data_IF_202470033830
#
_entry.id   IF_202470033830
#
_cell.length_a   1.000
_cell.length_b   1.000
_cell.length_c   1.000
_cell.angle_alpha   90.00
_cell.angle_beta   90.00
_cell.angle_gamma   90.00
#
_symmetry.space_group_name_H-M   'P 1'
#
loop_
_entity.id
_entity.type
_entity.pdbx_description
1 polymer ?
#
# COMPACT_ATOMS: atom_id res chain seq x y z
N UNK A 1 0.33 -0.78 8.30
CA UNK A 1 -0.97 -1.21 7.70
C UNK A 1 -0.85 -0.64 6.06
N UNK A 2 -0.60 0.68 5.90
CA UNK A 2 0.08 0.30 4.18
C UNK A 2 0.60 -0.29 3.55
N UNK A 3 1.92 -0.45 3.49
CA UNK A 3 2.43 -2.12 2.96
C UNK A 3 1.97 -3.28 2.58
N UNK A 4 0.66 -3.35 3.18
CA UNK A 4 -0.14 -4.77 3.05
C UNK A 4 -1.02 -4.58 1.66
N UNK A 5 -1.10 -3.47 1.58
CA UNK A 5 -2.07 -3.06 0.12
C UNK A 5 -1.26 -3.28 -1.32
N UNK A 6 0.02 -3.03 -1.14
CA UNK A 6 0.76 -3.87 -2.52
C UNK A 6 0.74 -5.09 -2.30
N UNK A 7 0.35 -6.11 -1.33
CA UNK A 7 0.30 -7.50 -1.04
C UNK A 7 -0.93 -7.97 -1.69
N UNK A 8 -1.86 -7.32 -1.53
CA UNK A 8 -3.11 -7.24 -1.54
C UNK A 8 -3.97 -8.25 -3.43
N UNK A 9 -3.52 -9.53 -3.41
CA UNK A 9 -3.66 -9.51 -4.49
C UNK A 9 -4.52 -10.90 -4.66
N UNK A 10 -5.95 -11.39 -5.26
CA UNK A 10 -6.43 -12.72 -5.22
C UNK A 10 -5.62 -13.92 -5.21
N UNK A 11 -5.89 -14.86 -3.92
CA UNK A 11 -5.22 -16.02 -4.37
C UNK A 11 -3.40 -16.06 -3.40
N UNK A 12 -3.48 -14.95 -3.22
CA UNK A 12 -2.42 -14.67 -1.85
C UNK A 12 -2.75 -14.96 -0.61
N UNK A 13 -1.38 -15.88 -0.06
CA UNK A 13 -1.40 -16.35 1.46
C UNK A 13 -0.16 -15.08 1.72
N UNK A 14 -0.88 -14.47 3.18
CA UNK A 14 0.05 -13.20 4.19
C UNK A 14 0.11 -14.21 5.26
N UNK A 15 1.26 -13.65 5.99
CA UNK A 15 1.07 -13.43 7.12
C UNK A 15 1.76 -11.80 7.73
N UNK A 16 0.81 -11.65 8.62
CA UNK A 16 0.66 -10.65 9.04
C UNK A 16 1.30 -10.36 10.74
N UNK A 17 2.54 -9.50 10.94
CA UNK A 17 3.01 -9.62 12.45
C UNK A 17 1.61 -8.80 13.46
N UNK A 18 1.59 -8.99 13.83
CA UNK A 18 0.33 -7.43 15.00
C UNK A 18 1.48 -6.62 15.85
N UNK A 19 0.71 -6.14 15.83
CA UNK A 19 1.56 -4.57 16.73
C UNK A 19 1.04 -4.81 17.77
N UNK A 20 -0.50 -4.85 18.12
CA UNK A 20 -1.36 -5.15 19.08
C UNK A 20 -2.55 -5.94 19.10
N UNK A 21 -3.54 -6.12 20.25
CA UNK A 21 -4.54 -6.85 19.88
C UNK A 21 -5.38 -6.31 19.14
N UNK A 22 -5.49 -5.21 18.41
CA UNK A 22 -6.37 -4.58 17.88
C UNK A 22 -6.21 -4.38 16.10
N UNK A 23 -4.60 -5.07 15.74
CA UNK A 23 -4.46 -5.61 14.56
C UNK A 23 -5.16 -5.94 14.10
N UNK A 24 -5.73 -6.99 14.09
CA UNK A 24 -6.60 -8.27 13.32
C UNK A 24 -8.34 -7.39 13.11
N UNK A 25 -8.71 -6.32 13.58
CA UNK A 25 -9.57 -5.61 13.65
C UNK A 25 -9.45 -4.63 12.54
N UNK A 26 -8.15 -3.85 12.99
CA UNK A 26 -7.76 -3.07 11.97
C UNK A 26 -7.21 -3.42 10.30
N UNK A 27 -6.94 -4.59 10.26
CA UNK A 27 -6.50 -5.59 9.07
C UNK A 27 -7.65 -5.90 8.37
N UNK A 28 -8.52 -6.54 8.96
CA UNK A 28 -9.80 -6.83 8.56
C UNK A 28 -10.78 -5.49 7.96
N UNK A 29 -11.04 -4.62 8.82
CA UNK A 29 -11.76 -3.11 8.29
C UNK A 29 -10.96 -2.59 6.89
N UNK A 30 -9.47 -2.31 6.69
CA UNK A 30 -8.80 -2.41 5.34
C UNK A 30 -8.71 -2.67 4.84
N UNK A 31 -8.76 -4.39 4.41
CA UNK A 31 -9.33 -5.50 3.52
C UNK A 31 -10.72 -4.93 3.08
N UNK A 32 -11.70 -4.89 3.83
CA UNK A 32 -13.00 -4.81 3.22
C UNK A 32 -12.86 -3.25 2.84
N UNK A 33 -12.62 -2.15 2.98
CA UNK A 33 -12.40 -1.07 2.77
C UNK A 33 -12.14 -1.05 0.96
N UNK A 34 -10.98 -2.08 1.20
CA UNK A 34 -10.14 -2.27 -0.13
C UNK A 34 -11.05 -2.74 -1.78
N UNK A 35 -11.91 -3.87 -0.88
CA UNK A 35 -12.75 -4.34 -1.77
C UNK A 35 -12.36 -6.25 -1.49
N UNK A 36 -11.56 -6.61 -0.72
CA UNK A 36 -10.85 -7.72 -0.26
C UNK A 36 -12.11 -7.87 0.84
N UNK A 37 -13.24 -7.87 1.01
CA UNK A 37 -13.80 -8.48 2.29
C UNK A 37 -14.37 -10.06 2.19
N UNK A 38 -14.17 -10.58 1.34
CA UNK A 38 -14.39 -12.13 1.26
C UNK A 38 -12.97 -13.06 1.28
N UNK A 39 -11.85 -12.46 1.81
CA UNK A 39 -10.56 -12.49 2.43
C UNK A 39 -11.02 -13.09 3.54
N UNK A 40 -10.73 -14.74 3.90
CA UNK A 40 -10.30 -15.46 5.32
C UNK A 40 -9.14 -15.07 6.07
N UNK A 41 -9.45 -14.85 7.02
CA UNK A 41 -9.10 -14.22 8.63
C UNK A 41 -8.91 -15.20 9.33
N UNK A 42 -6.89 -15.49 9.64
CA UNK A 42 -7.41 -16.43 11.18
C UNK A 42 -6.12 -15.97 11.63
N UNK A 43 -7.09 -15.70 12.90
CA UNK A 43 -5.88 -15.01 14.54
C UNK A 43 -5.20 -16.13 14.98
N UNK A 44 -4.04 -16.10 15.23
CA UNK A 44 -3.53 -17.17 16.30
C UNK A 44 -3.13 -16.44 17.37
N UNK A 45 -3.97 -16.38 18.69
CA UNK A 45 -3.43 -16.79 19.70
C UNK A 45 -2.25 -17.08 20.53
N UNK A 46 -1.20 -15.80 21.66
CA UNK A 46 -0.62 -17.36 22.37
C UNK A 46 -0.15 -18.62 21.48
N UNK A 47 0.67 -18.82 20.05
CA UNK A 47 1.37 -19.90 19.58
C UNK A 47 2.47 -20.16 20.45
N UNK A 48 2.06 -21.69 20.26
CA UNK A 48 3.00 -22.51 21.36
C UNK A 48 2.63 -22.60 22.84
N UNK A 49 1.62 -22.06 23.67
CA UNK A 49 1.38 -21.64 24.43
C UNK A 49 0.16 -22.27 25.27
N UNK A 50 -0.12 -22.10 26.79
CA UNK A 50 -1.67 -22.94 27.05
C UNK A 50 -2.31 -22.39 26.94
N UNK A 51 -2.02 -20.51 26.55
CA UNK A 51 -3.42 -20.30 25.94
C UNK A 51 -3.43 -20.04 24.63
N UNK A 52 -2.96 -21.01 23.60
CA UNK A 52 -3.09 -20.77 21.91
C UNK A 52 -4.12 -20.88 21.69
N UNK A 53 -4.87 -20.06 20.83
CA UNK A 53 -6.28 -19.97 20.35
C UNK A 53 -6.34 -19.40 19.26
N UNK A 54 -6.92 -20.42 18.06
CA UNK A 54 -7.19 -19.70 17.06
C UNK A 54 -8.65 -19.15 16.65
N UNK A 55 -8.79 -17.80 15.97
CA UNK A 55 -10.37 -17.57 15.72
C UNK A 55 -10.12 -17.03 13.77
N UNK A 56 -11.53 -17.10 13.49
CA UNK A 56 -11.45 -17.53 11.90
C UNK A 56 -12.71 -16.37 11.94
N UNK A 57 -12.79 -15.80 10.43
CA UNK A 57 -13.82 -14.64 10.10
C UNK A 57 -13.71 -14.42 8.33
N UNK A 58 -14.54 -13.49 7.67
CA UNK A 58 -14.20 -12.88 6.99
C UNK A 58 -13.67 -11.58 7.12
N UNK A 59 -13.04 -10.98 6.40
CA UNK A 59 -12.92 -9.51 6.58
C UNK A 59 -14.13 -8.67 7.18
N UNK A 60 -14.94 -8.91 6.16
CA UNK A 60 -15.97 -7.97 5.88
C UNK A 60 -17.06 -8.30 7.10
N UNK A 61 -16.91 -9.53 7.63
CA UNK A 61 -17.56 -9.90 8.59
C UNK A 61 -17.43 -9.84 10.25
N UNK A 62 -16.13 -9.14 10.40
CA UNK A 62 -15.40 -9.46 11.36
C UNK A 62 -15.82 -8.69 12.67
N UNK A 63 -15.96 -9.14 13.43
CA UNK A 63 -17.12 -8.64 14.76
C UNK A 63 -15.90 -8.76 15.99
N UNK A 64 -14.84 -8.56 15.96
CA UNK A 64 -14.00 -8.69 17.13
C UNK A 64 -12.91 -7.77 17.47
N UNK A 65 -13.53 -6.28 18.06
CA UNK A 65 -12.60 -5.39 18.08
C UNK A 65 -11.25 -5.43 19.06
N UNK A 66 -10.82 -6.52 19.62
CA UNK A 66 -9.41 -6.94 20.26
C UNK A 66 -9.64 -8.15 20.81
N UNK A 67 -8.36 -8.71 20.15
CA UNK A 67 -8.17 -10.40 20.20
C UNK A 67 -6.66 -10.10 21.57
N UNK A 68 -5.87 -11.17 21.85
CA UNK A 68 -4.91 -11.24 22.24
C UNK A 68 -3.63 -10.61 21.48
N UNK A 69 -2.59 -9.81 22.55
CA UNK A 69 -2.07 -8.67 22.51
C UNK A 69 -0.47 -9.43 21.49
N UNK A 70 -0.31 -10.93 22.03
CA UNK A 70 0.65 -11.62 20.97
C UNK A 70 -0.22 -12.58 20.09
N UNK A 71 -0.68 -12.07 18.94
CA UNK A 71 -1.07 -12.29 17.94
C UNK A 71 -0.54 -12.60 16.61
N UNK A 72 -0.73 -13.79 15.92
CA UNK A 72 -0.21 -13.72 14.42
C UNK A 72 -1.47 -13.56 13.22
N UNK A 73 -1.45 -12.70 12.39
CA UNK A 73 -2.60 -12.57 11.61
C UNK A 73 -2.71 -13.45 9.92
N UNK A 74 -3.15 -14.71 9.25
CA UNK A 74 -2.78 -15.10 8.46
C UNK A 74 -4.05 -14.99 7.38
N UNK A 75 -3.86 -14.35 6.54
CA UNK A 75 -5.21 -14.35 5.65
C UNK A 75 -4.72 -14.89 4.25
N UNK A 76 -6.21 -15.51 3.93
CA UNK A 76 -6.07 -15.99 2.12
C UNK A 76 -6.82 -15.09 1.36
N UNK A 77 -6.01 -14.15 1.01
CA UNK A 77 -6.42 -12.76 -0.22
C UNK A 77 -7.78 -13.51 -1.30
N UNK A 78 -9.24 -12.94 -0.83
CA UNK A 78 -9.97 -13.53 -2.20
C UNK A 78 -10.40 -11.39 -1.73
N UNK A 79 -10.47 -11.58 -3.42
CA UNK A 79 -11.14 -10.29 -3.93
C UNK A 79 -12.64 -10.41 -4.15
N UNK A 80 -13.89 -9.26 -3.66
CA UNK A 80 -14.91 -9.07 -3.94
C UNK A 80 -15.22 -8.76 -5.38
N UNK A 81 -16.39 -8.58 -5.85
CA UNK A 81 -16.51 -8.26 -7.88
C UNK A 81 -15.67 -6.75 -7.89
N UNK A 82 -16.14 -5.48 -6.75
CA UNK A 82 -15.89 -4.40 -7.24
C UNK A 82 -14.25 -4.16 -6.46
N UNK A 83 -13.46 -5.36 -6.33
CA UNK A 83 -11.85 -4.47 -6.14
C UNK A 83 -11.47 -4.61 -6.92
N UNK A 84 -10.91 -3.10 -7.13
CA UNK A 84 -9.90 -2.79 -8.22
C UNK A 84 -8.86 -3.64 -8.81
N UNK A 85 -9.08 -4.14 -9.93
CA UNK A 85 -7.55 -4.92 -10.58
C UNK A 85 -6.24 -3.95 -10.75
N UNK A 86 -5.25 -3.81 -9.51
CA UNK A 86 -4.02 -3.27 -9.74
C UNK A 86 -3.06 -4.25 -10.31
N UNK A 87 -2.74 -3.64 -11.50
CA UNK A 87 -1.66 -4.15 -12.72
C UNK A 87 0.15 -4.19 -11.40
N UNK A 88 1.00 -5.25 -11.69
CA UNK A 88 2.03 -5.17 -11.20
C UNK A 88 2.90 -4.18 -11.47
N UNK A 89 2.75 -4.28 -13.67
CA UNK A 89 3.35 -3.32 -14.07
C UNK A 89 2.85 -2.43 -14.34
N UNK A 90 4.11 -1.06 -14.70
CA UNK A 90 3.50 0.20 -15.23
C UNK A 90 1.87 0.60 -15.50
N UNK A 91 1.60 1.74 -15.53
CA UNK A 91 0.23 2.65 -16.02
C UNK A 91 -0.90 2.19 -15.08
N UNK A 92 -0.88 2.10 -13.40
CA UNK A 92 -2.10 2.36 -13.16
C UNK A 92 -3.30 3.27 -13.54
N UNK A 93 -4.25 3.00 -13.43
CA UNK A 93 -5.58 3.78 -13.85
C UNK A 93 -5.16 4.91 -13.33
N UNK A 94 -5.71 6.36 -13.92
CA UNK A 94 -5.59 7.42 -13.37
C UNK A 94 -6.32 7.69 -12.15
N UNK A 95 -7.37 6.75 -12.05
CA UNK A 95 -8.59 7.40 -10.82
C UNK A 95 -7.89 6.24 -9.53
N UNK A 96 -7.06 5.78 -10.00
CA UNK A 96 -6.30 4.99 -8.41
C UNK A 96 -5.69 5.91 -7.59
N UNK A 97 -5.83 7.17 -8.37
CA UNK A 97 -5.06 8.53 -7.78
C UNK A 97 -5.66 9.46 -7.42
N UNK A 98 -5.81 10.33 -6.13
CA UNK A 98 -5.94 11.71 -5.51
C UNK A 98 -4.86 12.50 -7.01
N UNK A 99 -5.61 13.42 -7.35
CA UNK A 99 -4.78 14.22 -8.04
C UNK A 99 -5.84 15.60 -8.32
N UNK A 100 -5.40 17.11 -8.92
CA UNK A 100 -6.04 18.44 -9.37
C UNK A 100 -6.56 18.42 -10.79
N UNK A 101 -5.60 17.22 -11.35
CA UNK A 101 -5.75 17.18 -13.04
C UNK A 101 -4.99 17.35 -13.70
N UNK A 102 -3.98 17.52 -12.59
CA UNK A 102 -2.13 17.33 -13.53
C UNK A 102 -1.66 15.64 -12.61
N UNK A 103 -1.75 15.11 -13.38
CA UNK A 103 -1.24 13.63 -13.20
C UNK A 103 -0.56 13.11 -14.43
N UNK A 104 0.49 12.88 -14.58
CA UNK A 104 1.22 12.14 -15.46
C UNK A 104 -0.01 10.74 -16.15
N UNK A 105 -0.64 11.23 -17.18
CA UNK A 105 -1.28 10.22 -18.06
C UNK A 105 -0.92 8.90 -17.67
N UNK A 106 -1.83 7.55 -17.65
CA UNK A 106 -1.75 6.41 -17.58
C UNK A 106 -0.14 5.75 -18.77
N UNK A 107 -1.02 6.05 -19.56
CA UNK A 107 0.36 5.82 -21.18
C UNK A 107 1.22 6.41 -21.08
N UNK A 108 1.72 7.71 -20.51
CA UNK A 108 3.31 8.34 -20.36
C UNK A 108 3.57 7.89 -19.27
N UNK A 109 2.85 7.54 -18.15
CA UNK A 109 3.35 6.62 -16.91
C UNK A 109 3.81 5.54 -16.85
N UNK A 110 3.38 5.08 -17.82
CA UNK A 110 3.99 3.39 -18.03
C UNK A 110 5.35 3.43 -19.23
N UNK A 111 5.53 4.43 -20.09
CA UNK A 111 6.00 4.58 -20.47
C UNK A 111 7.46 4.93 -20.13
N UNK A 112 7.61 6.15 -19.22
CA UNK A 112 8.13 6.99 -18.79
C UNK A 112 8.90 6.05 -17.44
N UNK A 113 8.44 4.76 -16.33
CA UNK A 113 8.75 3.72 -15.96
C UNK A 113 9.43 2.68 -16.48
N UNK A 114 8.80 2.19 -18.09
CA UNK A 114 9.43 1.63 -18.91
C UNK A 114 10.88 1.94 -19.55
N UNK A 115 11.40 3.24 -19.90
CA UNK A 115 12.70 3.95 -19.57
C UNK A 115 13.16 4.62 -18.36
N UNK A 116 13.02 4.72 -17.17
CA UNK A 116 13.45 4.56 -15.51
C UNK A 116 14.10 3.40 -15.78
N UNK A 117 13.16 1.97 -15.84
CA UNK A 117 13.83 0.76 -15.78
C UNK A 117 13.91 0.65 -14.27
N UNK A 118 13.28 0.38 -12.95
CA UNK A 118 13.97 0.11 -12.02
C UNK A 118 14.79 -1.40 -11.78
N UNK A 119 15.44 -1.25 -11.19
CA UNK A 119 16.44 -2.04 -10.72
C UNK A 119 16.08 -2.11 -9.28
N UNK A 120 16.69 -3.45 -8.17
CA UNK A 120 16.30 -3.53 -6.79
C UNK A 120 17.53 -2.79 -6.10
N UNK A 121 17.39 -1.58 -5.44
CA UNK A 121 18.21 -1.18 -4.68
C UNK A 121 18.10 0.47 -4.87
N UNK A 122 17.71 0.55 -6.31
CA UNK A 122 18.10 1.73 -6.82
C UNK A 122 17.37 2.72 -5.80
N UNK A 123 17.74 4.61 -5.96
CA UNK A 123 17.06 5.37 -5.69
C UNK A 123 16.45 6.27 -6.66
N UNK A 124 15.31 6.90 -6.81
CA UNK A 124 14.94 7.71 -7.67
C UNK A 124 14.51 9.30 -7.00
N UNK A 125 14.95 10.24 -7.56
CA UNK A 125 14.77 11.45 -6.77
C UNK A 125 13.54 12.06 -8.32
N UNK A 126 12.02 12.44 -7.86
CA UNK A 126 11.20 12.78 -8.50
C UNK A 126 10.79 14.16 -8.33
N UNK A 127 11.63 14.66 -8.81
CA UNK A 127 11.71 16.31 -9.07
C UNK A 127 10.25 17.13 -9.61
N UNK A 128 9.46 17.74 -9.08
CA UNK A 128 8.07 18.05 -9.21
C UNK A 128 7.54 16.85 -9.10
N UNK A 129 6.88 16.07 -8.53
CA UNK A 129 6.20 15.07 -8.30
C UNK A 129 5.20 15.15 -8.66
N UNK A 130 4.37 16.01 -7.74
CA UNK A 130 3.01 16.25 -8.34
C UNK A 130 2.17 15.68 -7.69
N UNK A 131 1.50 14.40 -7.93
CA UNK A 131 0.88 13.66 -7.15
C UNK A 131 1.58 11.88 -6.90
N UNK A 132 2.57 12.11 -6.76
CA UNK A 132 3.42 11.37 -6.49
C UNK A 132 3.94 9.76 -7.39
N UNK A 133 3.00 10.45 -8.73
CA UNK A 133 2.81 8.76 -9.35
C UNK A 133 3.59 8.04 -9.83
N UNK A 134 5.12 8.89 -10.44
CA UNK A 134 5.86 8.14 -10.74
C UNK A 134 7.06 7.71 -9.73
N UNK A 135 6.97 8.24 -8.71
CA UNK A 135 8.03 7.52 -7.61
C UNK A 135 6.75 6.30 -6.98
N UNK A 136 5.83 6.57 -6.89
CA UNK A 136 5.17 5.51 -6.30
C UNK A 136 5.15 4.30 -7.40
N UNK A 137 4.68 4.13 -8.48
CA UNK A 137 4.80 3.06 -9.61
C UNK A 137 6.38 2.37 -9.19
N UNK A 138 7.30 3.35 -9.36
CA UNK A 138 8.87 2.90 -9.31
C UNK A 138 8.72 1.52 -7.91
N UNK A 139 8.59 2.61 -6.86
CA UNK A 139 8.43 1.63 -5.55
C UNK A 139 7.72 0.35 -5.37
N UNK A 140 6.60 0.63 -6.30
CA UNK A 140 5.94 -0.90 -6.63
C UNK A 140 6.91 -1.76 -7.42
N UNK A 141 7.55 -1.30 -8.33
CA UNK A 141 8.45 -2.39 -9.06
C UNK A 141 9.57 -3.52 -8.23
N UNK A 142 9.96 -3.24 -7.36
CA UNK A 142 10.94 -4.30 -6.39
C UNK A 142 10.29 -3.39 -5.06
N UNK A 143 10.82 -4.53 -4.08
CA UNK A 143 10.66 -3.93 -2.52
C UNK A 143 12.00 -2.99 -2.18
N UNK A 144 12.54 -3.15 -2.48
CA UNK A 144 13.99 -2.47 -2.16
C UNK A 144 14.29 -0.83 -3.01
N UNK A 145 13.33 -0.65 -4.15
CA UNK A 145 13.11 0.52 -4.77
C UNK A 145 13.13 1.48 -3.66
N UNK A 146 13.89 2.52 -3.53
CA UNK A 146 13.21 4.05 -2.85
C UNK A 146 13.11 5.27 -3.83
N UNK A 147 12.34 6.17 -3.26
CA UNK A 147 12.16 7.30 -4.10
C UNK A 147 11.76 8.63 -2.78
N UNK A 148 12.58 9.56 -3.32
CA UNK A 148 12.65 11.05 -2.96
C UNK A 148 11.39 11.78 -3.76
N UNK A 149 10.29 12.38 -3.60
CA UNK A 149 9.52 13.12 -4.09
C UNK A 149 9.23 14.49 -3.80
N UNK A 150 9.70 15.17 -4.77
CA UNK A 150 9.95 16.54 -4.07
C UNK A 150 8.78 17.47 -4.98
N UNK A 151 7.94 18.21 -3.63
CA UNK A 151 7.05 19.01 -4.25
C UNK A 151 6.60 20.24 -3.37
N UNK A 152 6.14 20.86 -4.31
CA UNK A 152 6.39 22.64 -3.57
C UNK A 152 4.80 23.08 -3.43
N UNK A 153 3.77 22.48 -4.17
CA UNK A 153 2.22 22.64 -3.75
C UNK A 153 1.69 21.60 -2.22
N UNK A 154 1.31 22.36 -1.53
CA UNK A 154 0.80 22.05 -0.34
C UNK A 154 -0.48 21.19 -0.76
N UNK A 155 -1.20 21.44 -1.14
CA UNK A 155 -2.30 20.38 -1.48
C UNK A 155 -1.94 18.65 -2.17
N UNK A 156 -0.94 18.76 -3.63
CA UNK A 156 -0.25 17.87 -3.77
C UNK A 156 0.73 17.23 -2.92
N UNK A 157 1.26 17.44 -2.21
CA UNK A 157 2.05 17.16 -0.89
C UNK A 157 1.28 15.67 -0.23
N UNK A 158 -0.11 16.14 0.07
CA UNK A 158 -0.98 15.63 0.32
C UNK A 158 -2.09 14.90 -0.30
N UNK A 159 -1.82 14.93 -1.89
CA UNK A 159 -2.21 13.70 -2.76
C UNK A 159 -0.78 12.86 -2.71
N UNK A 160 0.45 12.83 -2.65
CA UNK A 160 1.30 12.15 -2.71
C UNK A 160 1.48 11.25 -1.20
N UNK A 161 1.26 12.19 0.13
CA UNK A 161 0.80 11.16 1.31
C UNK A 161 0.11 9.89 1.21
N UNK A 162 -1.49 10.56 0.89
CA UNK A 162 -2.80 9.46 0.54
C UNK A 162 -2.59 8.78 -0.51
N UNK A 163 -1.52 9.31 -1.56
CA UNK A 163 -1.96 8.02 -3.02
C UNK A 163 -0.53 6.97 -2.85
N UNK A 164 0.59 7.32 -1.73
CA UNK A 164 1.78 6.12 -1.31
C UNK A 164 1.06 5.05 -0.43
N UNK A 165 0.53 5.74 0.34
CA UNK A 165 -0.39 5.12 1.59
C UNK A 165 -1.43 4.12 0.72
N UNK A 166 -1.95 4.72 -0.47
CA UNK A 166 -3.09 3.85 -0.72
C UNK A 166 -3.14 2.49 -1.99
N UNK A 167 -1.24 3.18 -2.08
CA UNK A 167 -0.97 2.27 -3.21
C UNK A 167 0.80 1.20 -2.69
N UNK A 168 0.75 1.61 -1.35
CA UNK A 168 1.26 0.52 -0.71
C UNK A 168 2.68 0.62 -0.55
N UNK A 169 3.31 2.18 -1.40
CA UNK A 169 4.26 2.33 -0.83
C UNK A 169 4.82 3.22 0.44
N UNK A 170 4.23 3.10 1.76
CA UNK A 170 4.61 4.41 2.63
C UNK A 170 5.68 4.75 3.14
N UNK A 171 6.52 4.60 2.61
CA UNK A 171 8.52 4.85 2.39
C UNK A 171 8.54 5.55 1.80
N UNK A 172 8.12 5.97 0.63
CA UNK A 172 8.10 7.08 -0.45
C UNK A 172 8.62 8.65 0.43
N UNK A 173 9.82 8.98 0.48
CA UNK A 173 10.11 10.02 0.98
C UNK A 173 9.51 11.45 0.30
N UNK A 174 8.78 12.19 0.93
CA UNK A 174 8.32 13.55 0.63
C UNK A 174 9.13 14.55 1.48
N UNK A 175 9.50 15.31 0.56
CA UNK A 175 10.53 16.36 0.68
C UNK A 175 9.59 17.91 -0.16
N UNK A 176 8.94 18.76 1.13
CA UNK A 176 8.24 19.61 0.94
C UNK A 176 9.05 20.75 0.50
N UNK A 177 8.89 21.08 -0.96
CA UNK A 177 9.39 22.03 -0.86
C UNK A 177 9.89 22.60 -2.63
N UNK A 178 10.79 23.88 -3.52
CA UNK A 178 10.83 23.88 -4.93
C UNK A 178 12.78 23.72 -5.31
N UNK A 179 12.46 22.79 -6.17
CA UNK A 179 14.05 22.75 -6.19
C UNK A 179 14.56 23.92 -7.65
N UNK A 180 15.71 24.25 -7.24
CA UNK A 180 17.09 23.58 -6.62
C UNK A 180 16.88 23.50 -5.14
N UNK A 181 16.14 24.48 -4.52
CA UNK A 181 16.28 24.97 -3.27
C UNK A 181 16.03 23.70 -2.73
N UNK A 182 15.32 22.59 -2.52
CA UNK A 182 15.02 21.50 -1.94
C UNK A 182 16.00 20.60 -2.25
N UNK A 183 17.08 20.33 -2.81
CA UNK A 183 17.71 19.51 -2.84
C UNK A 183 19.48 19.46 -1.95
N UNK A 184 19.36 20.58 -1.14
CA UNK A 184 20.53 20.61 -0.61
C UNK A 184 20.14 20.07 0.54
#
# INVERSE_FOLDING_TARGET
LATLARHLLPGRRLFVLSADGRTPATVAAELAARGFGPTRISVFEHLGGPLERRIDGLAQDWNIDETAALNLVALDCQAGPDAPRRALTPGLPDDAYRHDGQLTKRDMRALTLGRLAPAPGELLWDVGAGSGSIGIEWMRAHPSCQAIAIESHAERQRFIEHNRDALGVPALQLVAGRAPEALA
#
